data_IF_632234889825
#
_entry.id   IF_632234889825
#
_cell.length_a   1.000
_cell.length_b   1.000
_cell.length_c   1.000
_cell.angle_alpha   90.00
_cell.angle_beta   90.00
_cell.angle_gamma   90.00
#
_symmetry.space_group_name_H-M   'P 1'
#
loop_
_entity.id
_entity.type
_entity.pdbx_description
1 polymer ?
#
# COMPACT_ATOMS: atom_id res chain seq x y z
N UNK A 1 0.92 1.96 4.27
CA UNK A 1 0.14 0.83 5.14
C UNK A 1 1.31 -0.79 4.48
N UNK A 2 1.32 -1.97 5.28
CA UNK A 2 2.42 -2.72 4.83
C UNK A 2 1.80 -4.22 5.12
N UNK A 3 1.97 -5.36 4.16
CA UNK A 3 2.03 -6.31 4.27
C UNK A 3 0.81 -7.01 4.43
N UNK A 4 -0.87 -6.72 3.89
CA UNK A 4 -1.99 -7.54 4.04
C UNK A 4 -2.72 -7.52 3.27
N UNK A 5 -2.97 -8.60 2.37
CA UNK A 5 -4.12 -8.62 1.65
C UNK A 5 -5.53 -8.06 1.48
N UNK A 6 -6.54 -8.26 0.91
CA UNK A 6 -7.86 -7.52 0.87
C UNK A 6 -8.53 -8.52 1.71
N UNK A 7 -8.33 -10.04 1.25
CA UNK A 7 -8.95 -10.72 2.32
C UNK A 7 -8.72 -10.67 3.53
N UNK A 8 -7.34 -10.62 4.34
CA UNK A 8 -7.23 -10.88 5.83
C UNK A 8 -7.70 -9.35 6.11
N UNK A 9 -8.29 -8.68 5.67
CA UNK A 9 -8.00 -6.91 6.61
C UNK A 9 -9.84 -7.21 5.98
N UNK A 10 -10.27 -7.15 5.16
CA UNK A 10 -11.86 -7.24 4.22
C UNK A 10 -12.35 -8.28 3.78
N UNK A 11 -12.06 -9.34 3.88
CA UNK A 11 -12.39 -10.22 3.88
C UNK A 11 -14.01 -11.08 3.74
N UNK A 12 -14.59 -10.34 4.52
CA UNK A 12 -16.30 -10.67 4.99
C UNK A 12 -16.76 -8.64 5.38
N UNK A 13 -16.10 -8.41 4.84
CA UNK A 13 -16.50 -6.55 4.49
C UNK A 13 -18.15 -6.96 3.88
N UNK A 14 -19.06 -6.52 4.52
CA UNK A 14 -20.53 -6.45 3.88
C UNK A 14 -20.37 -6.16 2.27
N UNK A 15 -20.78 -6.41 1.40
CA UNK A 15 -20.82 -6.09 -0.01
C UNK A 15 -19.90 -5.86 -0.72
N UNK A 16 -18.26 -6.40 -0.24
CA UNK A 16 -17.41 -6.29 -1.18
C UNK A 16 -17.31 -7.83 -1.74
N UNK A 17 -16.64 -8.30 -2.88
CA UNK A 17 -15.98 -9.47 -3.21
C UNK A 17 -14.95 -10.05 -2.44
N UNK A 18 -15.37 -10.51 -1.33
CA UNK A 18 -14.59 -11.26 -0.22
C UNK A 18 -14.36 -13.07 -0.17
N UNK A 19 -14.85 -13.15 1.25
CA UNK A 19 -14.12 -14.66 1.08
C UNK A 19 -15.86 -15.28 1.26
N UNK A 20 -15.78 -16.19 0.45
CA UNK A 20 -16.93 -17.18 0.16
C UNK A 20 -16.63 -18.64 -0.17
N UNK A 21 -17.53 -19.54 0.22
CA UNK A 21 -17.23 -20.94 -0.41
C UNK A 21 -17.10 -21.23 -1.60
N UNK A 22 -15.93 -21.87 -2.72
CA UNK A 22 -16.30 -21.85 -3.50
C UNK A 22 -15.12 -21.02 -4.43
N UNK A 23 -14.75 -20.18 -3.87
CA UNK A 23 -13.67 -19.10 -4.69
C UNK A 23 -12.28 -19.70 -5.00
N UNK A 24 -11.33 -19.05 -5.87
CA UNK A 24 -10.17 -19.66 -5.49
C UNK A 24 -9.25 -19.97 -4.87
N UNK A 25 -8.46 -21.45 -4.59
CA UNK A 25 -7.88 -21.06 -3.57
C UNK A 25 -8.78 -21.87 -1.93
N UNK A 26 -10.21 -21.84 -1.87
CA UNK A 26 -10.36 -21.47 -0.77
C UNK A 26 -10.36 -22.94 0.18
N UNK A 27 -10.15 -23.55 -0.65
CA UNK A 27 -9.95 -25.31 0.62
C UNK A 27 -8.15 -25.34 0.11
N UNK A 28 -7.28 -25.63 0.75
CA UNK A 28 -5.90 -25.62 0.45
C UNK A 28 -5.60 -26.85 1.51
N UNK A 29 -4.35 -27.34 0.60
CA UNK A 29 -3.37 -28.91 1.51
C UNK A 29 -2.30 -28.06 1.83
N UNK A 30 -2.15 -28.13 3.56
CA UNK A 30 -0.65 -27.94 3.81
C UNK A 30 0.67 -28.90 3.53
N UNK A 31 1.74 -28.13 3.69
CA UNK A 31 2.36 -29.33 3.60
C UNK A 31 2.89 -30.65 4.45
N UNK A 32 1.90 -30.46 5.52
CA UNK A 32 1.73 -31.73 5.97
C UNK A 32 0.75 -32.91 5.26
N UNK A 33 -0.15 -32.30 4.13
CA UNK A 33 -0.95 -32.84 3.68
C UNK A 33 -2.33 -32.50 4.81
N UNK A 34 -2.64 -31.63 5.62
CA UNK A 34 -3.69 -31.23 6.37
C UNK A 34 -4.89 -30.42 5.48
N UNK A 35 -6.16 -30.56 5.23
CA UNK A 35 -6.81 -29.36 4.94
C UNK A 35 -6.80 -28.36 5.33
N UNK A 36 -7.33 -27.23 5.26
CA UNK A 36 -7.40 -25.99 5.78
C UNK A 36 -7.98 -25.28 4.74
N UNK A 37 -9.04 -23.98 5.47
CA UNK A 37 -9.76 -23.49 4.60
C UNK A 37 -9.67 -22.14 5.48
N UNK A 38 -10.06 -21.03 5.05
CA UNK A 38 -10.31 -19.43 5.63
C UNK A 38 -10.42 -19.62 6.87
N UNK A 39 -9.98 -18.73 7.98
CA UNK A 39 -10.09 -19.11 9.42
C UNK A 39 -10.00 -17.68 9.96
N UNK A 40 -10.72 -17.15 10.72
CA UNK A 40 -10.72 -16.10 11.90
C UNK A 40 -9.18 -15.90 12.97
N UNK A 41 -8.75 -15.23 12.58
CA UNK A 41 -7.68 -15.08 13.78
C UNK A 41 -7.93 -14.27 14.79
N UNK A 42 -7.39 -15.05 15.49
CA UNK A 42 -7.75 -14.48 17.42
C UNK A 42 -6.53 -13.93 17.97
N UNK A 43 -5.88 -13.80 17.10
CA UNK A 43 -4.88 -12.84 17.83
C UNK A 43 -4.12 -11.01 16.91
N UNK A 44 -4.05 -10.01 17.31
CA UNK A 44 -3.96 -9.36 16.56
C UNK A 44 -2.21 -9.40 15.98
N UNK A 45 -1.83 -10.14 17.01
CA UNK A 45 -0.26 -10.03 16.32
C UNK A 45 -0.17 -11.39 15.78
N UNK A 46 0.03 -11.03 14.53
CA UNK A 46 0.64 -12.13 13.46
C UNK A 46 1.99 -12.31 12.91
N UNK A 47 2.88 -13.62 13.21
CA UNK A 47 4.08 -13.68 12.21
C UNK A 47 4.54 -13.33 10.95
N UNK A 48 5.50 -12.55 10.80
CA UNK A 48 5.72 -11.92 9.36
C UNK A 48 5.75 -13.59 8.48
N UNK A 49 5.22 -13.60 7.53
CA UNK A 49 5.02 -14.44 6.77
C UNK A 49 5.67 -14.02 5.20
N UNK A 50 6.44 -15.61 4.29
CA UNK A 50 7.25 -15.40 3.53
C UNK A 50 6.35 -14.60 2.35
N UNK A 51 7.28 -13.86 1.77
CA UNK A 51 7.04 -12.24 0.67
C UNK A 51 7.13 -12.08 -0.20
N UNK A 52 8.17 -12.37 -0.16
CA UNK A 52 8.72 -11.69 -1.85
C UNK A 52 8.50 -12.51 -3.28
N UNK A 53 8.71 -11.93 -3.95
CA UNK A 53 8.35 -12.52 -5.65
C UNK A 53 8.09 -13.89 -5.25
N UNK A 54 9.57 -14.59 -5.60
CA UNK A 54 9.47 -16.08 -5.47
C UNK A 54 8.30 -16.80 -4.59
N UNK A 55 7.93 -16.11 -3.52
CA UNK A 55 7.62 -16.83 -2.43
C UNK A 55 5.96 -16.44 -3.12
N UNK A 56 5.92 -14.75 -3.43
CA UNK A 56 4.66 -14.85 -4.28
C UNK A 56 3.86 -15.86 -5.49
N UNK A 57 4.87 -15.91 -5.86
CA UNK A 57 4.50 -16.74 -7.51
C UNK A 57 4.28 -18.04 -7.37
N UNK A 58 5.10 -19.14 -6.09
CA UNK A 58 4.52 -19.82 -5.64
C UNK A 58 3.56 -20.31 -5.21
N UNK A 59 3.11 -19.49 -4.58
CA UNK A 59 1.68 -19.44 -3.70
C UNK A 59 0.62 -18.97 -4.14
N UNK A 60 0.79 -18.15 -5.39
CA UNK A 60 -0.32 -18.06 -6.37
C UNK A 60 -0.67 -18.79 -7.55
N UNK A 61 0.46 -19.64 -7.50
CA UNK A 61 -0.29 -21.23 -8.34
C UNK A 61 -0.65 -21.22 -10.20
N UNK A 62 -0.01 -20.17 -10.29
CA UNK A 62 -0.38 -19.63 -11.95
C UNK A 62 -2.27 -19.56 -11.94
N UNK A 63 -2.41 -18.78 -10.89
CA UNK A 63 -3.65 -18.21 -10.46
C UNK A 63 -4.83 -19.04 -10.03
N UNK A 64 -4.46 -20.74 -9.55
CA UNK A 64 -4.94 -21.25 -8.34
C UNK A 64 -5.22 -20.63 -7.23
N UNK A 65 -4.37 -19.93 -6.85
CA UNK A 65 -3.93 -18.98 -5.43
C UNK A 65 -4.32 -20.38 -4.25
N UNK A 66 -3.88 -21.36 -4.32
CA UNK A 66 -3.74 -22.68 -3.84
C UNK A 66 -2.82 -22.73 -2.87
N UNK A 67 -2.14 -22.44 -3.29
CA UNK A 67 -0.27 -23.04 -2.17
C UNK A 67 -0.02 -21.75 -0.94
N UNK A 68 -0.88 -21.59 -0.63
CA UNK A 68 -0.36 -20.33 0.82
C UNK A 68 -0.33 -20.86 1.56
N UNK A 69 -1.44 -21.68 2.22
CA UNK A 69 -0.81 -23.05 3.28
C UNK A 69 0.23 -23.72 3.13
N UNK A 70 0.09 -24.37 2.00
CA UNK A 70 1.33 -25.24 1.69
C UNK A 70 2.93 -24.40 2.07
N UNK A 71 3.20 -23.45 1.02
CA UNK A 71 4.56 -22.46 1.34
C UNK A 71 4.63 -21.50 2.52
N UNK A 72 3.22 -20.95 3.16
CA UNK A 72 3.18 -20.04 3.87
C UNK A 72 2.49 -20.11 5.16
N UNK A 73 2.24 -21.72 5.09
CA UNK A 73 1.70 -22.69 6.49
C UNK A 73 0.11 -22.06 6.78
N UNK A 74 -0.80 -22.26 8.06
CA UNK A 74 -1.35 -22.46 8.07
C UNK A 74 -2.02 -20.55 8.53
N UNK A 75 -1.38 -20.25 9.04
CA UNK A 75 -1.72 -18.72 9.15
C UNK A 75 -1.68 -17.54 7.97
N UNK A 76 -1.72 -17.97 7.16
CA UNK A 76 -1.84 -17.01 5.48
C UNK A 76 -2.92 -17.51 5.21
N UNK A 77 -4.06 -18.29 5.78
CA UNK A 77 -5.05 -18.52 5.46
C UNK A 77 -6.11 -17.45 6.43
N UNK A 78 -5.74 -17.02 7.22
CA UNK A 78 -6.33 -16.10 8.74
C UNK A 78 -6.99 -14.73 7.68
N UNK A 79 -8.01 -14.14 8.10
CA UNK A 79 -8.30 -13.20 8.40
C UNK A 79 -9.15 -12.27 9.09
N UNK A 80 -9.54 -11.10 9.49
CA UNK A 80 -10.29 -10.30 10.40
C UNK A 80 -11.50 -9.68 9.80
N UNK A 81 -12.27 -9.81 10.99
CA UNK A 81 -13.88 -9.18 10.56
C UNK A 81 -13.67 -7.87 12.16
N UNK A 82 -14.91 -7.57 11.92
CA UNK A 82 -15.58 -6.55 13.09
C UNK A 82 -15.71 -6.81 14.03
N UNK A 83 -15.40 -8.12 14.67
CA UNK A 83 -15.27 -8.23 16.00
C UNK A 83 -13.65 -8.55 16.44
N UNK A 84 -13.05 -8.25 15.91
CA UNK A 84 -11.59 -8.55 15.94
C UNK A 84 -11.04 -6.88 16.07
N UNK A 85 -9.99 -7.21 17.35
CA UNK A 85 -10.29 -5.36 18.02
C UNK A 85 -9.65 -4.38 17.03
N UNK A 86 -10.25 -3.29 16.78
CA UNK A 86 -9.58 -2.01 15.98
C UNK A 86 -10.05 -2.57 14.78
N UNK A 87 -10.39 -3.50 14.21
CA UNK A 87 -11.18 -4.03 12.61
C UNK A 87 -12.48 -3.10 12.28
N UNK A 88 -13.18 -3.41 13.36
CA UNK A 88 -14.38 -2.48 13.49
C UNK A 88 -13.89 -0.67 12.98
N UNK A 89 -13.16 0.22 13.92
CA UNK A 89 -12.64 0.87 13.18
C UNK A 89 -12.42 1.53 12.25
N UNK A 90 -11.21 0.48 11.69
CA UNK A 90 -10.69 0.56 10.08
C UNK A 90 -12.18 0.08 8.83
N UNK A 91 -12.94 -0.62 9.28
CA UNK A 91 -14.57 -0.93 8.38
C UNK A 91 -15.37 0.33 8.19
N UNK A 92 -15.09 0.79 10.05
CA UNK A 92 -15.74 2.54 9.93
C UNK A 92 -15.66 3.27 8.90
N UNK A 93 -14.16 3.13 8.79
CA UNK A 93 -13.89 4.49 7.73
C UNK A 93 -14.18 4.14 6.12
N UNK A 94 -13.89 2.63 5.97
CA UNK A 94 -14.54 2.27 4.83
C UNK A 94 -16.10 2.26 4.28
N UNK A 95 -17.13 1.97 5.68
CA UNK A 95 -18.61 2.36 5.61
C UNK A 95 -18.65 3.72 5.24
N UNK A 96 -18.12 4.70 6.04
CA UNK A 96 -18.38 6.38 5.61
C UNK A 96 -17.67 6.61 4.54
N UNK A 97 -16.78 6.49 3.68
CA UNK A 97 -16.19 6.67 2.79
C UNK A 97 -16.29 5.72 1.28
N UNK A 98 -15.00 5.58 0.68
CA UNK A 98 -15.05 4.45 -0.77
C UNK A 98 -13.85 3.49 0.12
N UNK A 99 -13.86 2.48 -0.37
CA UNK A 99 -13.36 1.29 -0.39
C UNK A 99 -13.50 0.76 -1.65
N UNK A 100 -12.23 0.06 -2.38
CA UNK A 100 -11.76 -0.60 -3.72
C UNK A 100 -11.54 -2.04 -3.25
N UNK A 101 -12.03 -2.73 -3.99
CA UNK A 101 -12.32 -4.56 -3.52
C UNK A 101 -11.78 -5.27 -4.82
N UNK A 102 -11.18 -4.41 -5.54
CA UNK A 102 -10.49 -4.75 -6.84
C UNK A 102 -9.52 -3.91 -7.37
N UNK A 103 -8.42 -3.71 -6.11
CA UNK A 103 -7.18 -2.62 -6.33
C UNK A 103 -6.10 -3.65 -6.27
N UNK A 104 -5.00 -3.75 -7.24
CA UNK A 104 -4.06 -4.80 -6.74
C UNK A 104 -2.37 -4.18 -6.46
N UNK A 105 -1.77 -4.14 -5.90
CA UNK A 105 -0.50 -4.28 -6.07
C UNK A 105 0.36 -4.22 -7.64
N UNK A 106 1.14 -3.29 -7.71
CA UNK A 106 1.64 -2.87 -9.13
C UNK A 106 2.09 -3.69 -9.55
N UNK A 107 3.03 -4.94 -9.36
CA UNK A 107 3.86 -5.77 -9.80
C UNK A 107 3.67 -6.91 -8.64
N UNK A 108 4.30 -8.19 -9.51
CA UNK A 108 4.47 -9.53 -8.70
C UNK A 108 6.07 -9.08 -8.01
N UNK A 109 5.93 -8.55 -6.61
CA UNK A 109 7.19 -8.18 -6.36
C UNK A 109 7.30 -7.58 -5.04
N UNK A 110 7.99 -7.29 -4.53
CA UNK A 110 8.58 -6.69 -3.03
C UNK A 110 7.95 -5.12 -2.78
N UNK A 111 7.85 -5.14 -1.39
CA UNK A 111 7.06 -3.91 -1.32
C UNK A 111 8.20 -2.40 -1.69
N UNK A 112 9.61 -2.10 -2.02
CA UNK A 112 10.39 -1.51 -2.43
C UNK A 112 9.69 -1.33 -3.97
N UNK A 113 9.21 -2.34 -5.08
CA UNK A 113 9.27 -2.64 -6.24
C UNK A 113 7.60 -1.76 -6.66
N UNK A 114 6.79 -2.00 -5.23
CA UNK A 114 5.28 -1.43 -6.02
C UNK A 114 5.52 0.01 -5.00
N UNK A 115 5.98 0.37 -4.23
CA UNK A 115 5.76 2.21 -4.02
C UNK A 115 7.22 2.78 -4.71
N UNK A 116 8.02 2.45 -5.71
CA UNK A 116 8.16 2.87 -7.11
C UNK A 116 7.14 2.80 -8.18
N UNK A 117 5.98 1.66 -8.29
CA UNK A 117 5.25 2.36 -9.22
C UNK A 117 4.02 3.27 -8.57
N UNK A 118 4.38 3.40 -7.41
CA UNK A 118 3.33 4.63 -7.17
C UNK A 118 4.49 5.76 -7.50
N UNK A 119 5.36 6.17 -7.48
CA UNK A 119 5.58 7.24 -7.57
C UNK A 119 5.85 7.29 -9.33
N UNK A 120 6.82 6.91 -9.89
CA UNK A 120 7.11 6.90 -10.68
C UNK A 120 6.72 5.77 -12.15
N UNK A 121 5.60 4.61 -11.47
CA UNK A 121 4.91 3.82 -13.01
C UNK A 121 6.28 2.61 -13.40
N UNK A 122 7.19 2.54 -12.75
CA UNK A 122 8.42 1.86 -12.94
C UNK A 122 9.41 1.43 -12.12
N UNK A 123 9.89 0.26 -12.16
CA UNK A 123 10.99 -0.42 -10.75
C UNK A 123 12.56 -0.65 -11.98
N UNK A 124 12.34 0.02 -12.34
CA UNK A 124 13.83 -0.07 -13.50
C UNK A 124 13.88 -2.18 -13.98
N UNK A 125 12.23 -2.25 -14.39
CA UNK A 125 12.65 -4.04 -14.50
C UNK A 125 13.53 -4.66 -13.42
N UNK A 126 13.13 -4.52 -12.19
CA UNK A 126 13.59 -4.94 -10.93
C UNK A 126 12.52 -5.47 -9.63
N UNK A 127 11.42 -6.01 -9.96
CA UNK A 127 10.42 -6.47 -8.91
C UNK A 127 10.97 -7.24 -7.68
N UNK A 128 11.93 -7.66 -7.42
CA UNK A 128 12.69 -8.41 -6.34
C UNK A 128 13.42 -7.43 -5.92
N UNK A 129 13.71 -7.59 -4.23
CA UNK A 129 13.95 -7.28 -2.87
C UNK A 129 15.14 -6.12 -3.34
N UNK A 130 14.57 -4.83 -3.69
CA UNK A 130 15.38 -3.91 -3.77
C UNK A 130 15.32 -3.72 -3.13
N UNK A 131 16.84 -2.83 -2.78
CA UNK A 131 17.46 -1.96 -1.76
C UNK A 131 17.91 -0.55 -1.88
N UNK A 132 17.64 0.18 -1.54
CA UNK A 132 17.85 1.88 -1.97
C UNK A 132 19.14 2.37 -2.00
N UNK A 133 19.41 3.20 -3.21
CA UNK A 133 20.78 3.43 -3.12
C UNK A 133 21.43 4.24 -2.12
N UNK A 134 20.75 5.81 -1.23
CA UNK A 134 20.55 6.60 -0.85
C UNK A 134 19.93 6.14 0.47
N UNK A 135 19.92 5.21 1.53
CA UNK A 135 19.36 5.27 2.81
C UNK A 135 20.02 6.18 3.64
N UNK A 136 19.51 6.86 4.40
CA UNK A 136 20.05 8.20 5.28
C UNK A 136 20.47 7.79 6.02
N UNK A 137 20.98 6.36 6.61
CA UNK A 137 21.41 5.93 7.78
C UNK A 137 22.34 5.24 7.55
N UNK A 138 22.63 4.55 6.19
CA UNK A 138 24.05 3.67 5.55
C UNK A 138 25.06 4.64 5.30
N UNK A 139 26.32 4.76 5.59
CA UNK A 139 27.29 5.19 4.89
C UNK A 139 27.81 4.13 3.42
N UNK A 140 27.51 3.42 3.57
CA UNK A 140 27.87 2.66 2.49
C UNK A 140 26.70 2.93 0.86
N UNK A 141 27.03 3.87 0.91
CA UNK A 141 26.20 4.71 -0.69
C UNK A 141 26.70 4.04 -1.78
N UNK A 142 26.51 3.55 -2.77
CA UNK A 142 26.75 3.32 -3.77
C UNK A 142 26.44 4.41 -4.97
N UNK A 143 26.60 5.63 -4.66
CA UNK A 143 26.74 7.21 -5.01
C UNK A 143 26.40 7.46 -6.68
N UNK A 144 27.04 6.19 -7.52
CA UNK A 144 27.30 5.78 -8.90
C UNK A 144 26.01 5.22 -9.54
N UNK A 145 25.13 4.87 -8.74
CA UNK A 145 24.07 4.00 -9.30
C UNK A 145 22.40 4.11 -9.25
N UNK A 146 21.71 5.20 -8.60
CA UNK A 146 20.69 5.87 -8.36
C UNK A 146 19.90 6.06 -9.81
N UNK A 147 18.49 5.80 -9.35
CA UNK A 147 17.75 6.38 -11.06
C UNK A 147 17.39 7.52 -11.26
N UNK A 148 17.23 7.60 -12.37
CA UNK A 148 17.37 8.77 -13.12
C UNK A 148 16.18 9.37 -13.86
N UNK A 149 15.55 7.73 -14.17
CA UNK A 149 13.84 8.28 -14.51
C UNK A 149 12.92 9.26 -13.84
N UNK A 150 12.76 10.11 -14.80
CA UNK A 150 11.28 10.78 -13.76
C UNK A 150 10.45 10.48 -12.84
N UNK A 151 10.43 10.78 -11.94
CA UNK A 151 9.40 10.74 -10.91
C UNK A 151 8.08 12.11 -10.71
N UNK A 152 7.02 11.56 -10.30
CA UNK A 152 6.07 12.31 -9.60
C UNK A 152 6.42 13.77 -8.87
N UNK A 153 7.19 14.00 -8.22
CA UNK A 153 7.99 14.66 -7.73
C UNK A 153 8.54 15.93 -8.47
N UNK A 154 9.27 15.55 -9.30
CA UNK A 154 10.13 16.44 -10.86
C UNK A 154 8.67 17.02 -11.84
N UNK A 155 7.61 15.99 -11.73
CA UNK A 155 6.36 16.47 -12.70
C UNK A 155 5.48 17.55 -11.66
N UNK A 156 5.34 17.65 -9.82
CA UNK A 156 5.08 18.50 -9.63
C UNK A 156 5.78 19.62 -9.36
N UNK A 157 7.41 19.55 -8.99
CA UNK A 157 8.40 20.44 -9.06
C UNK A 157 8.22 21.29 -10.58
N UNK A 158 7.91 20.59 -11.27
CA UNK A 158 8.39 21.26 -12.93
C UNK A 158 7.17 22.46 -12.95
N UNK A 159 5.89 21.95 -12.15
CA UNK A 159 4.43 22.97 -12.19
C UNK A 159 4.75 24.15 -11.03
N UNK A 160 5.34 23.86 -10.06
CA UNK A 160 5.77 24.95 -9.07
C UNK A 160 5.08 24.44 -7.89
N UNK A 161 4.21 23.22 -7.95
CA UNK A 161 3.64 22.55 -6.74
C UNK A 161 4.60 21.78 -5.69
N UNK A 162 4.34 21.70 -4.55
CA UNK A 162 5.29 21.66 -3.66
C UNK A 162 4.69 19.81 -3.85
N UNK A 163 5.50 19.26 -3.12
CA UNK A 163 5.26 17.53 -2.71
C UNK A 163 6.49 17.51 -1.59
N UNK A 164 5.80 16.51 -0.80
CA UNK A 164 6.43 15.98 0.16
C UNK A 164 6.46 14.40 1.22
N UNK A 165 7.41 13.86 1.14
CA UNK A 165 7.25 12.58 1.52
C UNK A 165 7.69 12.72 3.71
N UNK A 166 6.63 12.50 3.95
CA UNK A 166 6.90 12.33 5.67
C UNK A 166 6.93 11.16 6.29
N UNK A 167 8.49 10.58 6.82
CA UNK A 167 8.52 9.27 7.20
C UNK A 167 8.97 9.66 9.05
N UNK A 168 7.94 8.72 9.46
CA UNK A 168 8.28 8.42 11.06
C UNK A 168 9.31 8.09 11.38
N UNK A 169 10.51 8.93 12.04
CA UNK A 169 11.71 8.09 12.32
C UNK A 169 13.08 7.74 11.14
N UNK A 170 12.56 9.10 10.72
CA UNK A 170 13.05 9.49 9.49
C UNK A 170 14.52 9.55 9.84
N UNK A 171 15.41 10.09 10.97
CA UNK A 171 16.53 10.24 11.30
C UNK A 171 17.27 9.22 12.62
N UNK A 172 16.27 8.02 12.71
CA UNK A 172 15.99 6.81 13.49
C UNK A 172 17.07 5.96 12.79
N UNK A 173 18.44 5.73 12.72
CA UNK A 173 18.58 4.40 12.17
C UNK A 173 18.03 3.30 12.71
N UNK A 174 17.63 2.81 13.85
CA UNK A 174 17.25 2.10 14.15
C UNK A 174 15.84 1.35 14.19
N UNK A 175 14.98 2.19 13.58
CA UNK A 175 13.97 2.45 13.34
C UNK A 175 13.16 2.58 12.01
N UNK A 176 14.02 3.57 11.09
CA UNK A 176 13.62 3.88 9.82
C UNK A 176 13.96 2.76 8.98
N UNK A 177 12.65 2.67 7.80
CA UNK A 177 12.67 1.49 7.20
C UNK A 177 13.59 2.35 5.42
N UNK A 178 14.51 2.27 5.14
CA UNK A 178 14.63 3.16 3.87
C UNK A 178 13.89 2.43 2.65
N UNK A 179 13.64 1.17 3.12
CA UNK A 179 13.28 0.19 1.33
C UNK A 179 11.79 1.04 1.36
N UNK A 180 11.08 1.52 2.20
CA UNK A 180 10.05 1.67 2.61
C UNK A 180 9.89 3.43 1.52
N UNK A 181 10.34 3.55 1.38
CA UNK A 181 10.46 5.16 0.69
C UNK A 181 11.30 5.43 -0.70
N UNK A 182 10.65 5.31 -1.52
CA UNK A 182 10.86 5.21 -3.23
C UNK A 182 12.12 5.87 -3.20
N UNK A 183 11.36 7.08 -2.82
CA UNK A 183 12.30 8.39 -3.23
C UNK A 183 14.40 8.13 -2.54
N UNK A 184 14.47 7.38 -1.86
CA UNK A 184 15.54 7.26 -1.04
C UNK A 184 16.44 6.20 -2.92
N UNK A 185 15.68 5.86 -3.76
CA UNK A 185 16.46 5.01 -5.10
C UNK A 185 16.64 6.24 -6.36
N UNK A 186 16.20 7.89 -6.08
CA UNK A 186 16.81 8.44 -7.53
C UNK A 186 17.72 9.53 -6.85
N UNK A 187 18.46 9.86 -7.49
CA UNK A 187 19.81 10.66 -7.63
C UNK A 187 19.26 12.03 -6.77
N UNK A 188 17.84 12.69 -7.60
CA UNK A 188 17.70 14.28 -7.50
C UNK A 188 17.03 14.23 -6.16
N UNK A 189 16.52 13.35 -5.83
CA UNK A 189 15.09 13.36 -4.45
C UNK A 189 15.67 12.31 -3.24
N UNK A 190 16.42 11.54 -3.30
CA UNK A 190 17.16 11.32 -1.94
C UNK A 190 17.57 12.12 -0.97
N UNK A 191 18.23 13.47 -1.12
CA UNK A 191 18.68 14.62 -0.49
C UNK A 191 17.55 15.69 -0.53
N UNK A 192 16.53 15.88 -1.12
CA UNK A 192 15.39 16.91 -1.14
C UNK A 192 15.01 16.91 0.06
N UNK A 193 14.76 18.23 0.17
CA UNK A 193 13.94 18.97 1.64
C UNK A 193 12.76 18.71 1.40
N UNK A 194 12.19 17.88 0.56
CA UNK A 194 10.74 17.20 0.32
C UNK A 194 10.37 15.95 1.20
N UNK A 195 11.47 15.16 1.66
CA UNK A 195 11.64 14.14 2.42
C UNK A 195 12.23 14.39 3.81
N UNK A 196 11.34 14.73 4.40
CA UNK A 196 10.69 14.87 5.85
C UNK A 196 10.79 14.28 7.14
N UNK A 197 11.13 14.07 8.48
CA UNK A 197 10.76 13.72 9.49
C UNK A 197 8.73 14.36 9.65
N UNK A 198 8.01 13.05 9.96
CA UNK A 198 7.21 13.01 10.04
C UNK A 198 6.68 13.86 11.10
N UNK A 199 7.48 14.20 12.16
CA UNK A 199 7.25 15.15 13.32
C UNK A 199 6.69 17.09 12.71
N UNK A 200 7.37 16.88 11.19
CA UNK A 200 7.23 18.39 10.50
C UNK A 200 5.83 18.28 9.98
N UNK A 201 4.99 17.01 9.80
CA UNK A 201 3.72 17.25 8.82
C UNK A 201 2.41 17.83 10.11
N UNK A 202 2.46 17.83 11.47
CA UNK A 202 1.50 18.44 12.15
C UNK A 202 1.75 19.89 11.86
N UNK A 203 3.02 20.80 12.04
CA UNK A 203 3.39 21.73 11.94
C UNK A 203 2.99 22.21 10.30
N UNK A 204 3.80 21.47 9.53
CA UNK A 204 2.84 22.00 7.95
C UNK A 204 1.11 21.86 7.56
N UNK A 205 0.46 21.10 8.31
CA UNK A 205 -1.00 21.05 8.21
C UNK A 205 -1.21 22.36 9.20
N UNK A 206 -0.59 22.71 10.40
CA UNK A 206 -1.57 23.58 11.26
C UNK A 206 -1.25 25.08 10.75
N UNK A 207 -0.19 24.81 9.73
CA UNK A 207 0.16 26.57 9.13
C UNK A 207 0.01 26.69 7.91
N UNK A 208 -0.86 25.47 7.20
CA UNK A 208 -1.38 26.06 5.76
C UNK A 208 -0.06 25.59 4.93
N UNK A 209 0.63 24.87 5.58
CA UNK A 209 1.97 24.68 4.21
C UNK A 209 2.18 23.39 3.90
N UNK A 210 0.75 23.00 3.92
CA UNK A 210 1.02 21.13 3.58
C UNK A 210 0.84 20.72 2.17
N UNK A 211 2.17 20.27 1.59
CA UNK A 211 1.98 20.43 0.16
C UNK A 211 1.04 19.62 -0.13
N UNK A 212 1.25 19.64 -1.60
CA UNK A 212 0.25 19.76 -2.50
C UNK A 212 -0.21 18.10 -2.76
N UNK A 213 1.09 17.64 -2.58
CA UNK A 213 1.21 15.86 -2.40
C UNK A 213 1.78 15.61 -1.74
N UNK A 214 0.96 14.74 -0.32
CA UNK A 214 1.69 14.08 0.60
C UNK A 214 1.84 12.73 0.59
N UNK A 215 2.90 11.94 0.76
CA UNK A 215 3.04 10.94 0.93
C UNK A 215 3.34 10.94 2.35
N UNK A 216 2.82 9.30 2.98
CA UNK A 216 3.23 9.16 5.02
C UNK A 216 3.37 7.90 4.83
N UNK A 217 4.62 7.67 5.51
CA UNK A 217 5.38 6.47 6.22
C UNK A 217 5.49 5.89 7.21
N UNK A 218 4.09 5.27 7.56
CA UNK A 218 4.33 5.10 9.00
C UNK A 218 5.42 4.46 9.71
N UNK A 219 5.94 4.51 11.02
CA UNK A 219 7.21 3.53 11.33
C UNK A 219 6.26 1.96 11.40
N UNK A 220 7.51 0.78 11.35
CA UNK A 220 7.29 -0.18 11.63
C UNK A 220 6.29 -0.76 12.67
N UNK A 221 6.38 -0.27 14.04
CA UNK A 221 5.52 0.21 14.92
C UNK A 221 3.36 0.15 14.65
N UNK A 222 3.45 0.90 13.37
CA UNK A 222 2.17 1.88 13.32
C UNK A 222 1.82 1.49 11.70
N UNK A 223 2.54 0.63 10.62
CA UNK A 223 2.49 0.69 9.37
C UNK A 223 1.43 -1.07 9.38
N UNK A 224 1.19 -1.99 10.52
CA UNK A 224 0.48 -2.57 10.32
C UNK A 224 1.13 -4.07 9.40
N UNK A 225 2.47 -4.24 9.45
CA UNK A 225 3.49 -5.24 9.13
C UNK A 225 3.62 -5.67 10.14
N UNK A 226 3.03 -7.48 9.54
CA UNK A 226 2.63 -8.86 10.20
C UNK A 226 4.73 -8.83 10.98
N UNK A 227 4.61 -9.08 12.36
CA UNK A 227 6.13 -9.35 13.11
C UNK A 227 6.48 -8.24 13.49
N UNK A 228 5.98 -6.59 13.47
CA UNK A 228 6.03 -5.62 13.73
C UNK A 228 5.60 -5.11 15.19
N UNK A 229 4.38 -5.66 15.12
CA UNK A 229 3.19 -5.78 16.07
C UNK A 229 2.11 -5.78 16.23
N UNK A 230 1.29 -5.50 16.79
CA UNK A 230 -0.38 -5.48 16.91
C UNK A 230 -1.01 -4.95 15.57
N UNK A 231 -1.74 -5.80 14.87
CA UNK A 231 -2.31 -5.24 13.43
C UNK A 231 -3.56 -3.50 14.47
N UNK A 232 -3.54 -3.70 15.44
CA UNK A 232 -4.55 -2.51 16.22
C UNK A 232 -3.56 -1.35 16.09
N UNK A 233 -2.34 -1.40 16.31
CA UNK A 233 -1.59 -0.19 16.61
C UNK A 233 -1.98 0.67 15.27
N UNK A 234 -1.27 -0.05 14.66
CA UNK A 234 -1.69 0.83 13.09
C UNK A 234 -3.15 1.23 12.60
N UNK A 235 -4.10 0.27 13.01
CA UNK A 235 -5.30 0.80 12.93
C UNK A 235 -5.39 2.22 13.61
N UNK A 236 -5.03 2.07 14.93
CA UNK A 236 -4.93 3.37 16.20
C UNK A 236 -4.16 4.49 15.70
N UNK A 237 -3.39 4.07 15.08
CA UNK A 237 -2.12 5.52 14.37
C UNK A 237 -3.03 5.83 13.22
N UNK A 238 -3.47 4.93 12.64
CA UNK A 238 -4.23 5.70 10.95
C UNK A 238 -5.24 6.48 11.58
N UNK A 239 -6.23 6.07 12.67
CA UNK A 239 -7.46 6.71 13.01
C UNK A 239 -7.31 8.27 13.69
N UNK A 240 -6.04 8.27 14.33
CA UNK A 240 -5.94 9.51 15.01
C UNK A 240 -5.10 10.44 14.05
N UNK A 241 -4.68 9.65 12.35
CA UNK A 241 -3.87 10.48 11.55
C UNK A 241 -4.77 10.68 10.53
N UNK A 242 -6.25 10.04 10.28
CA UNK A 242 -7.10 10.56 9.83
C UNK A 242 -8.32 11.83 10.69
N UNK A 243 -8.45 11.93 11.76
CA UNK A 243 -8.92 12.60 12.60
C UNK A 243 -8.28 13.94 12.94
N UNK A 244 -7.01 13.73 12.63
CA UNK A 244 -6.35 14.94 12.57
C UNK A 244 -6.66 15.77 11.18
N UNK A 245 -6.44 15.54 10.57
CA UNK A 245 -6.40 16.12 8.80
C UNK A 245 -7.96 16.71 9.00
N UNK A 246 -8.84 15.69 9.53
CA UNK A 246 -10.48 15.98 9.25
C UNK A 246 -10.48 17.36 10.03
N UNK A 247 -9.81 17.61 11.10
CA UNK A 247 -10.09 18.52 12.14
C UNK A 247 -9.08 19.57 11.78
N UNK A 248 -8.30 19.36 10.88
CA UNK A 248 -7.94 20.91 10.35
C UNK A 248 -8.58 21.47 9.04
N UNK A 249 -8.00 23.12 8.83
CA UNK A 249 -9.17 23.87 7.78
C UNK A 249 -8.47 22.97 6.44
N UNK A 250 -7.73 22.60 6.67
CA UNK A 250 -7.49 21.70 4.91
C UNK A 250 -8.24 20.53 4.18
N UNK A 251 -8.93 19.55 5.36
CA UNK A 251 -10.10 18.68 5.29
C UNK A 251 -10.68 18.95 4.22
N UNK A 252 -11.26 20.20 3.73
CA UNK A 252 -12.76 20.31 2.84
C UNK A 252 -11.87 20.38 1.32
N UNK A 253 -10.68 20.00 1.58
CA UNK A 253 -10.22 20.32 -0.10
C UNK A 253 -8.96 18.76 0.24
N UNK A 254 -9.07 17.95 0.92
CA UNK A 254 -8.00 16.83 1.03
C UNK A 254 -8.43 15.40 0.44
N UNK A 255 -8.20 14.67 -0.07
CA UNK A 255 -7.92 13.05 0.10
C UNK A 255 -7.17 12.57 0.62
N UNK A 256 -7.55 11.26 1.48
CA UNK A 256 -6.76 10.61 2.01
C UNK A 256 -6.80 9.69 1.31
N UNK A 257 -5.49 8.81 0.75
CA UNK A 257 -5.45 7.51 -0.17
C UNK A 257 -4.76 6.32 0.78
N UNK A 258 -5.62 5.77 1.63
CA UNK A 258 -4.76 4.72 2.60
C UNK A 258 -4.72 3.01 1.82
N UNK A 259 -3.55 2.94 1.54
CA UNK A 259 -3.33 2.01 0.36
C UNK A 259 -1.99 0.45 1.00
N UNK A 260 -2.31 -0.58 0.86
CA UNK A 260 -1.21 -1.14 1.19
C UNK A 260 -0.42 -1.87 0.04
N UNK A 261 1.50 -1.92 0.70
CA UNK A 261 2.27 -2.11 -0.81
C UNK A 261 1.82 -3.42 -0.96
N UNK A 262 1.67 -4.81 -0.18
CA UNK A 262 2.11 -5.95 -0.94
C UNK A 262 1.04 -6.80 -0.05
N UNK A 263 0.31 -7.88 -0.60
CA UNK A 263 -0.41 -9.02 0.57
C UNK A 263 0.76 -9.47 1.88
N UNK A 264 2.13 -9.23 1.85
CA UNK A 264 2.72 -9.82 2.74
C UNK A 264 2.49 -11.45 3.01
N UNK A 265 2.53 -12.06 2.20
CA UNK A 265 2.33 -13.95 2.33
C UNK A 265 1.05 -13.95 2.44
N UNK A 266 -0.33 -13.30 2.68
CA UNK A 266 -1.93 -13.43 3.24
C UNK A 266 -2.62 -13.86 1.77
N UNK A 267 -2.74 -15.10 1.81
CA UNK A 267 -4.29 -15.63 1.12
C UNK A 267 -4.87 -14.23 0.70
N UNK A 268 -5.13 -14.35 -0.66
CA UNK A 268 -6.09 -13.14 -1.26
C UNK A 268 -6.45 -14.29 -2.06
N UNK A 269 -8.02 -14.69 -2.53
CA UNK A 269 -8.97 -15.57 -3.40
C UNK A 269 -9.15 -14.79 -4.74
N UNK A 270 -8.76 -13.10 -4.74
CA UNK A 270 -9.03 -13.47 -6.33
C UNK A 270 -7.32 -13.34 -6.98
N UNK A 271 -7.21 -13.76 -7.76
CA UNK A 271 -5.90 -14.04 -8.89
C UNK A 271 -5.32 -12.61 -9.52
N UNK A 272 -4.19 -12.35 -9.72
CA UNK A 272 -4.23 -10.74 -9.82
C UNK A 272 -4.05 -10.85 -11.62
N UNK A 273 -4.38 -10.08 -12.67
CA UNK A 273 -4.75 -9.61 -13.82
C UNK A 273 -3.26 -9.58 -14.27
N UNK A 274 -2.91 -10.45 -15.37
CA UNK A 274 -1.72 -9.75 -16.51
C UNK A 274 -1.81 -9.14 -17.45
N UNK A 275 -1.45 -7.67 -16.59
CA UNK A 275 -1.17 -6.39 -17.52
C UNK A 275 0.04 -6.27 -18.49
N UNK A 276 0.95 -6.62 -17.88
CA UNK A 276 2.11 -6.38 -18.59
C UNK A 276 3.26 -7.44 -18.25
N UNK A 277 4.65 -7.49 -18.94
CA UNK A 277 4.97 -8.84 -17.97
C UNK A 277 5.53 -9.30 -16.98
N UNK A 278 5.29 -7.62 -15.90
CA UNK A 278 5.13 -7.86 -14.63
C UNK A 278 3.93 -8.10 -13.77
N UNK A 279 2.90 -8.00 -14.85
CA UNK A 279 1.61 -8.50 -14.27
C UNK A 279 0.57 -7.28 -12.82
N UNK A 280 0.25 -7.36 -12.50
CA UNK A 280 -0.45 -7.02 -11.25
C UNK A 280 0.33 -8.29 -10.37
N UNK A 281 0.37 -7.34 -9.57
CA UNK A 281 1.01 -7.97 -7.40
C UNK A 281 -0.53 -8.65 -7.02
N UNK A 282 -0.76 -9.09 -6.12
CA UNK A 282 -1.44 -9.93 -5.01
C UNK A 282 -2.81 -8.48 -4.76
N UNK A 283 -4.06 -8.93 -4.83
CA UNK A 283 -4.72 -7.94 -4.22
C UNK A 283 -5.03 -7.19 -3.00
N UNK A 284 -4.59 -6.45 -2.59
CA UNK A 284 -4.55 -5.59 -1.34
C UNK A 284 -5.44 -4.49 -1.12
N UNK A 285 -5.89 -3.68 0.00
CA UNK A 285 -7.23 -2.90 0.10
C UNK A 285 -6.38 -1.70 -0.33
N UNK A 286 -7.30 -0.74 -0.68
CA UNK A 286 -7.79 0.75 -0.58
C UNK A 286 -9.04 1.65 0.04
N UNK A 287 -8.52 2.60 0.33
CA UNK A 287 -9.39 3.41 1.08
C UNK A 287 -9.25 5.04 0.81
N UNK A 288 -10.34 5.49 -0.11
CA UNK A 288 -10.65 6.96 -0.18
C UNK A 288 -11.23 7.48 0.62
N UNK A 289 -10.55 8.23 1.53
CA UNK A 289 -11.20 9.28 2.57
C UNK A 289 -11.18 10.84 2.51
N UNK A 290 -12.29 11.51 1.87
CA UNK A 290 -12.51 12.74 1.28
C UNK A 290 -13.81 13.01 1.72
N UNK A 291 -13.90 14.55 1.84
CA UNK A 291 -15.46 14.97 1.91
C UNK A 291 -15.91 15.12 0.42
N UNK A 292 -14.82 15.02 -0.52
CA UNK A 292 -15.50 14.72 -2.37
C UNK A 292 -15.69 13.23 -2.24
N UNK A 293 -15.15 12.04 -1.72
CA UNK A 293 -15.50 10.62 -1.86
C UNK A 293 -16.63 10.57 -1.58
N UNK A 294 -17.27 9.22 -2.52
CA UNK A 294 -18.60 8.64 -2.35
C UNK A 294 -18.51 7.87 -1.09
N UNK A 295 -20.09 7.96 -0.37
CA UNK A 295 -19.86 7.72 1.13
C UNK A 295 -20.84 6.29 0.60
N UNK A 296 -20.12 5.31 1.72
CA UNK A 296 -20.25 3.99 1.95
C UNK A 296 -20.41 3.38 0.52
N UNK A 297 -19.46 3.14 -0.39
CA UNK A 297 -19.56 2.78 -1.35
C UNK A 297 -18.46 1.73 -2.11
N UNK A 298 -18.38 0.87 -2.69
CA UNK A 298 -17.29 0.34 -2.98
C UNK A 298 -16.91 -0.37 -4.27
N UNK A 299 -15.82 0.68 -4.89
CA UNK A 299 -15.54 0.22 -6.55
C UNK A 299 -14.74 -1.13 -6.43
N UNK A 300 -15.84 -1.34 -7.69
CA UNK A 300 -15.30 -3.01 -8.58
C UNK A 300 -14.28 -2.58 -9.09
N UNK A 301 -13.90 -1.10 -9.72
CA UNK A 301 -12.98 -1.52 -10.34
C UNK A 301 -11.92 -1.24 -10.64
N UNK A 302 -10.88 -2.33 -11.98
CA UNK A 302 -9.61 -2.88 -10.94
C UNK A 302 -8.96 -1.48 -11.60
N UNK A 303 -7.68 -1.53 -10.24
CA UNK A 303 -6.93 -0.61 -10.40
C UNK A 303 -5.85 -1.24 -9.41
N UNK A 304 -4.70 0.03 -9.50
CA UNK A 304 -3.22 -0.62 -8.31
C UNK A 304 -2.74 0.39 -8.53
N UNK A 305 -1.27 0.85 -7.98
CA UNK A 305 -0.54 1.96 -7.28
C UNK A 305 -0.78 3.03 -8.51
N UNK A 306 -0.54 2.36 -9.35
CA UNK A 306 -0.32 3.69 -10.87
C UNK A 306 -1.36 3.89 -10.86
N UNK A 307 -2.81 3.53 -10.59
CA UNK A 307 -4.24 4.22 -10.59
C UNK A 307 -3.99 5.56 -9.63
N UNK A 308 -3.40 5.68 -8.61
CA UNK A 308 -2.88 6.11 -7.82
C UNK A 308 -2.24 8.21 -8.34
N UNK A 309 -0.69 7.07 -9.10
CA UNK A 309 -0.27 8.31 -9.54
C UNK A 309 -1.36 8.99 -10.79
N UNK A 310 -2.01 8.61 -11.56
CA UNK A 310 -2.67 8.60 -12.20
C UNK A 310 -3.94 9.87 -11.84
N UNK A 311 -4.28 9.50 -10.95
CA UNK A 311 -5.06 9.94 -10.18
C UNK A 311 -4.50 11.40 -9.69
N UNK A 312 -3.36 11.88 -9.28
CA UNK A 312 -2.19 12.81 -9.18
C UNK A 312 -2.30 13.90 -10.43
N UNK A 313 -2.18 12.88 -10.88
CA UNK A 313 -1.56 13.51 -12.58
C UNK A 313 -2.65 14.43 -13.00
N UNK A 314 -3.73 13.99 -12.75
CA UNK A 314 -5.41 14.01 -13.37
C UNK A 314 -5.45 15.58 -12.48
N UNK A 315 -5.52 15.45 -11.37
CA UNK A 315 -5.86 16.86 -11.00
C UNK A 315 -4.97 17.58 -10.55
N UNK A 316 -3.46 17.58 -11.03
CA UNK A 316 -2.76 18.67 -11.23
C UNK A 316 -2.20 19.22 -12.99
N UNK A 317 -2.63 18.31 -13.82
CA UNK A 317 -2.68 18.16 -15.32
C UNK A 317 -1.06 18.18 -15.31
N UNK A 318 -0.90 17.02 -15.10
CA UNK A 318 0.81 16.44 -15.35
C UNK A 318 0.37 15.02 -16.42
N UNK A 319 1.26 14.83 -17.09
CA UNK A 319 1.20 13.89 -18.35
C UNK A 319 1.64 12.58 -18.02
N UNK A 320 1.05 11.50 -18.26
CA UNK A 320 1.72 10.35 -17.75
C UNK A 320 3.36 10.18 -18.48
N UNK A 321 3.93 9.51 -17.35
CA UNK A 321 5.52 9.60 -16.86
C UNK A 321 5.71 8.04 -18.63
N UNK A 322 5.13 7.27 -18.09
CA UNK A 322 5.69 6.21 -19.08
C UNK A 322 4.27 5.91 -19.87
N UNK A 323 4.56 4.42 -20.80
CA UNK A 323 3.42 3.39 -21.31
C UNK A 323 2.70 2.45 -20.15
N UNK A 324 3.51 2.49 -19.24
CA UNK A 324 2.74 1.51 -17.89
C UNK A 324 1.62 2.77 -17.28
N UNK A 325 2.31 3.97 -17.05
CA UNK A 325 1.00 4.97 -16.99
C UNK A 325 -0.09 5.29 -17.24
N UNK A 326 0.01 5.02 -18.98
CA UNK A 326 -0.86 5.58 -19.31
C UNK A 326 -2.45 4.38 -19.47
N UNK A 327 -1.83 3.14 -18.35
CA UNK A 327 -2.70 2.08 -18.22
C UNK A 327 -3.68 1.90 -17.96
N UNK A 328 -4.80 1.18 -17.31
CA UNK A 328 -5.94 1.85 -16.28
C UNK A 328 -6.73 2.39 -15.77
N UNK A 329 -7.11 2.21 -14.84
CA UNK A 329 -8.19 3.43 -14.08
C UNK A 329 -7.36 4.32 -13.57
N UNK A 330 -7.78 5.52 -13.26
CA UNK A 330 -7.74 6.46 -11.87
C UNK A 330 -8.27 6.15 -10.74
N UNK A 331 -8.11 7.30 -10.13
CA UNK A 331 -9.54 7.00 -8.43
C UNK A 331 -10.90 7.28 -8.85
N UNK A 332 -11.43 8.28 -10.27
CA UNK A 332 -12.31 9.20 -10.27
C UNK A 332 -13.11 8.44 -10.02
N UNK A 333 -13.50 6.72 -9.90
CA UNK A 333 -14.99 5.85 -9.63
C UNK A 333 -15.18 6.05 -8.19
N UNK A 334 -14.33 6.95 -7.21
CA UNK A 334 -14.21 7.24 -5.85
C UNK A 334 -14.76 8.33 -5.62
N UNK A 335 -14.62 9.29 -6.70
CA UNK A 335 -15.17 10.87 -6.02
C UNK A 335 -16.53 10.93 -6.35
N UNK A 336 -17.46 12.36 -6.18
CA UNK A 336 -18.68 12.62 -6.48
C UNK A 336 -18.42 13.15 -7.49
#
# INVERSE_FOLDING_TARGET
>A
MQNRSFDNLFGTFPGANGIKAGVPGFTQVTSTGATVTPQLLTSTSTPDLPHNRNDFLRTWDLGAMDKFAFYNGVTSMGHYDNTTPGIATLWSWAQQFALADNFFASVMGDAPSNQLYLVAADDNNNPDTLQPFFPPCNTQVKASAGYTFQHVGDQLAAKGLKWGWYSEDLNNCTVYVPQENPFQFFTDAHSSTSVKDFSNFATDLSSGNLPAVSFIQPAPAHNMHPGSGPVVNGITWLDGFIKQIQASPAWSNTAIIVVWDSSGGWWDHVPPPQVDAQGFGPRVPMLVISPLAKKNYISHVQMDDVSILKFIQGTFGLAPLNARNQLGSDLSDMFQ
#
